data_IF_863911107639
#
_entry.id   IF_863911107639
#
_cell.length_a   1.000
_cell.length_b   1.000
_cell.length_c   1.000
_cell.angle_alpha   90.00
_cell.angle_beta   90.00
_cell.angle_gamma   90.00
#
_symmetry.space_group_name_H-M   'P 1'
#
loop_
_entity.id
_entity.type
_entity.pdbx_description
1 polymer ?
#
# COMPACT_ATOMS: atom_id res chain seq x y z
N UNK A 1 -29.04 -14.44 1.02
CA UNK A 1 -28.83 -14.52 1.91
C UNK A 1 -28.20 -14.63 2.74
N UNK A 2 -26.82 -14.94 2.31
CA UNK A 2 -25.30 -14.53 3.39
C UNK A 2 -25.79 -13.83 4.33
N UNK A 3 -24.50 -13.58 5.48
CA UNK A 3 -24.64 -12.80 6.72
C UNK A 3 -24.10 -11.45 5.92
N UNK A 4 -24.29 -10.07 5.66
CA UNK A 4 -23.01 -9.27 5.52
C UNK A 4 -21.45 -9.42 6.33
N UNK A 5 -21.01 -10.36 5.57
CA UNK A 5 -19.55 -10.44 5.79
C UNK A 5 -18.77 -9.00 6.25
N UNK A 6 -19.69 -8.06 6.72
CA UNK A 6 -19.09 -6.61 6.78
C UNK A 6 -18.93 -6.27 8.09
N UNK A 7 -17.86 -5.78 9.07
CA UNK A 7 -18.16 -5.29 10.10
C UNK A 7 -18.13 -4.41 10.26
N UNK A 8 -18.79 -3.38 11.25
CA UNK A 8 -19.10 -2.02 11.53
C UNK A 8 -18.01 -1.21 11.97
N UNK A 9 -17.62 0.10 10.87
CA UNK A 9 -16.47 1.09 11.21
C UNK A 9 -16.14 1.04 12.89
N UNK A 10 -16.97 0.83 13.63
CA UNK A 10 -16.87 0.91 15.13
C UNK A 10 -15.86 -0.14 15.54
N UNK A 11 -16.21 -0.92 15.05
CA UNK A 11 -15.84 -2.77 15.30
C UNK A 11 -14.40 -2.88 14.81
N UNK A 12 -14.25 -2.76 13.36
CA UNK A 12 -12.88 -2.03 13.20
C UNK A 12 -12.10 -1.34 13.38
N UNK A 13 -12.80 0.01 14.07
CA UNK A 13 -11.76 0.76 15.30
C UNK A 13 -11.43 0.21 16.21
N UNK A 14 -12.13 -0.29 17.48
CA UNK A 14 -11.76 -1.02 18.46
C UNK A 14 -10.97 -2.13 18.17
N UNK A 15 -10.91 -3.46 17.28
CA UNK A 15 -9.76 -4.10 17.00
C UNK A 15 -8.22 -3.23 16.52
N UNK A 16 -8.88 -2.24 15.59
CA UNK A 16 -7.27 -1.39 15.26
C UNK A 16 -6.82 -1.02 16.45
N UNK A 17 -7.34 -0.44 17.34
CA UNK A 17 -6.91 0.14 18.99
C UNK A 17 -6.26 -1.12 19.52
N UNK A 18 -6.71 -1.47 19.87
CA UNK A 18 -6.29 -3.03 20.51
C UNK A 18 -4.62 -3.46 19.75
N UNK A 19 -4.42 -3.66 18.42
CA UNK A 19 -3.23 -3.77 17.72
C UNK A 19 -2.48 -2.62 17.98
N UNK A 20 -2.88 -1.40 17.63
CA UNK A 20 -1.75 -0.74 17.76
C UNK A 20 -1.40 -0.09 19.24
N UNK A 21 -2.05 -0.43 20.58
CA UNK A 21 -2.17 -0.34 21.31
C UNK A 21 -0.44 -1.16 22.29
N UNK A 22 -0.87 -2.96 21.53
CA UNK A 22 0.34 -3.96 21.88
C UNK A 22 1.31 -3.60 21.02
N UNK A 23 1.79 -2.14 20.14
CA UNK A 23 3.03 -2.31 19.05
C UNK A 23 3.31 -1.41 19.34
N UNK A 24 2.84 -0.09 20.02
CA UNK A 24 2.74 1.37 20.02
C UNK A 24 4.38 1.43 20.42
N UNK A 25 4.88 1.01 21.49
CA UNK A 25 6.32 0.87 22.71
C UNK A 25 7.43 0.39 21.73
N UNK A 26 6.84 -0.74 20.10
CA UNK A 26 8.21 -1.29 19.65
C UNK A 26 8.45 -0.95 18.55
N UNK A 27 7.44 0.20 17.43
CA UNK A 27 7.66 1.10 16.12
C UNK A 27 8.21 2.33 16.67
N UNK A 28 8.36 2.71 15.09
CA UNK A 28 8.35 4.07 14.95
C UNK A 28 7.63 4.73 14.08
N UNK A 29 6.95 4.00 13.84
CA UNK A 29 5.62 4.51 12.73
C UNK A 29 4.32 3.33 12.73
N UNK A 30 3.12 3.55 12.11
CA UNK A 30 2.44 2.15 11.79
C UNK A 30 1.92 2.96 10.17
N UNK A 31 2.09 1.71 9.63
CA UNK A 31 1.56 1.59 8.40
C UNK A 31 0.24 0.81 8.05
N UNK A 32 -0.94 1.46 8.11
CA UNK A 32 -2.25 0.80 7.81
C UNK A 32 -2.01 0.46 6.34
N UNK A 33 -2.07 -0.90 6.10
CA UNK A 33 -1.39 -1.03 4.46
C UNK A 33 -2.40 -2.48 4.32
N UNK A 34 -2.72 -2.08 2.56
CA UNK A 34 -3.91 -2.71 2.24
C UNK A 34 -5.20 -2.50 2.41
N UNK A 35 -5.56 -1.21 2.89
CA UNK A 35 -7.07 -1.09 2.99
C UNK A 35 -7.79 -1.20 1.85
N UNK A 36 -8.62 -1.86 1.82
CA UNK A 36 -9.67 -2.31 0.45
C UNK A 36 -10.85 -1.41 -0.25
N UNK A 37 -10.88 -0.29 1.47
CA UNK A 37 -11.97 0.44 1.40
C UNK A 37 -11.62 1.47 2.16
N UNK A 38 -12.71 2.99 1.62
CA UNK A 38 -12.32 3.92 2.96
C UNK A 38 -12.59 4.16 4.42
N UNK A 39 -13.62 3.33 4.53
CA UNK A 39 -14.18 3.25 5.92
C UNK A 39 -13.00 2.45 6.91
N UNK A 40 -12.46 1.20 5.72
CA UNK A 40 -11.11 0.21 6.54
C UNK A 40 -10.37 1.15 6.66
N UNK A 41 -9.68 1.83 5.74
CA UNK A 41 -8.73 2.78 5.86
C UNK A 41 -8.77 3.63 7.54
N UNK A 42 -10.10 4.45 7.45
CA UNK A 42 -10.47 5.57 8.69
C UNK A 42 -10.85 4.75 9.60
N UNK A 43 -10.72 3.76 9.82
CA UNK A 43 -10.73 3.17 11.26
C UNK A 43 -9.11 2.68 11.38
N UNK A 44 -8.62 2.15 10.46
CA UNK A 44 -7.07 1.88 10.87
C UNK A 44 -6.26 3.25 11.38
N UNK A 45 -6.37 4.11 10.85
CA UNK A 45 -6.24 5.10 10.69
C UNK A 45 -6.25 6.06 12.15
N UNK A 46 -7.31 6.52 11.84
CA UNK A 46 -7.72 6.74 13.25
C UNK A 46 -7.13 5.81 14.37
N UNK A 47 -7.25 4.61 14.59
CA UNK A 47 -6.65 4.22 16.23
C UNK A 47 -4.83 4.13 16.10
N UNK A 48 -4.51 4.58 14.62
CA UNK A 48 -2.94 4.32 14.45
C UNK A 48 -2.41 5.93 15.12
N UNK A 49 -3.49 6.64 14.52
CA UNK A 49 -2.84 8.33 14.83
C UNK A 49 -3.27 8.90 16.42
N UNK A 50 -4.08 8.01 16.90
CA UNK A 50 -4.38 7.85 18.72
C UNK A 50 -3.06 7.19 19.60
N UNK A 51 -1.78 7.15 18.79
CA UNK A 51 -0.74 6.10 19.38
C UNK A 51 0.26 7.78 19.41
N UNK A 52 0.05 8.80 18.95
CA UNK A 52 0.77 9.68 18.73
C UNK A 52 2.14 9.67 17.70
N UNK A 53 2.60 8.37 16.85
CA UNK A 53 3.19 8.26 16.44
C UNK A 53 2.84 8.13 14.64
N UNK A 54 3.94 8.71 13.79
CA UNK A 54 3.73 8.98 12.35
C UNK A 54 2.95 7.61 12.02
N UNK A 55 1.62 7.76 11.00
CA UNK A 55 0.79 7.42 10.34
C UNK A 55 0.97 6.89 8.91
N UNK A 56 1.20 6.03 8.04
CA UNK A 56 0.99 5.87 6.58
C UNK A 56 0.02 4.74 6.49
N UNK A 57 -0.60 5.28 5.36
CA UNK A 57 -1.70 4.67 4.83
C UNK A 57 -1.51 4.27 3.00
N UNK A 58 -1.75 2.70 3.21
CA UNK A 58 -1.20 2.18 1.33
C UNK A 58 -2.84 1.46 1.45
N UNK A 59 -3.24 1.59 0.08
CA UNK A 59 -4.57 1.38 -0.56
C UNK A 59 -4.66 0.19 -1.50
N UNK A 60 -4.91 -0.44 -1.29
CA UNK A 60 -4.72 -1.78 -2.35
C UNK A 60 -5.93 -1.35 -3.51
N UNK A 61 -5.64 -1.28 -4.86
CA UNK A 61 -6.64 -1.19 -6.16
C UNK A 61 -6.96 -2.72 -6.65
N UNK A 62 -7.93 -1.79 -7.67
CA UNK A 62 -8.93 -3.26 -8.28
C UNK A 62 -7.30 -3.21 -9.80
N UNK A 63 -7.55 -4.44 -9.85
CA UNK A 63 -6.22 -4.66 -11.38
C UNK A 63 -6.55 -4.56 -12.30
N UNK A 64 -7.55 -3.84 -12.87
CA UNK A 64 -8.08 -3.71 -13.86
C UNK A 64 -9.25 -2.23 -14.33
N UNK A 65 -8.93 -1.74 -15.22
CA UNK A 65 -9.67 -0.57 -15.45
C UNK A 65 -9.40 0.97 -14.60
N UNK A 66 -9.78 1.84 -14.78
CA UNK A 66 -9.82 3.17 -14.17
C UNK A 66 -9.24 2.61 -12.43
N UNK A 67 -8.34 3.37 -11.82
CA UNK A 67 -7.39 3.22 -10.82
C UNK A 67 -8.64 3.33 -9.12
N UNK A 68 -9.18 2.47 -8.60
CA UNK A 68 -10.05 2.34 -7.70
C UNK A 68 -9.43 1.22 -6.48
N UNK A 69 -9.82 1.70 -5.29
CA UNK A 69 -10.04 1.04 -4.32
C UNK A 69 -10.34 -0.05 -4.35
N UNK A 70 -10.54 -1.70 -3.91
CA UNK A 70 -11.26 -2.60 -4.24
C UNK A 70 -12.73 -2.58 -3.94
N UNK A 71 -12.81 -2.04 -2.99
CA UNK A 71 -14.45 -1.29 -2.84
C UNK A 71 -14.79 -0.31 -3.88
N UNK A 72 -14.07 -0.02 -5.21
CA UNK A 72 -14.56 0.82 -6.05
C UNK A 72 -15.30 2.28 -5.86
N UNK A 73 -14.40 2.68 -4.54
CA UNK A 73 -14.08 4.19 -4.33
C UNK A 73 -12.80 4.49 -5.18
N UNK A 74 -12.86 5.78 -5.29
CA UNK A 74 -11.71 6.71 -5.99
C UNK A 74 -10.94 6.92 -4.60
N UNK A 75 -9.86 6.94 -5.33
CA UNK A 75 -8.55 7.40 -4.25
C UNK A 75 -8.78 8.90 -3.25
N UNK A 76 -8.99 9.61 -4.56
CA UNK A 76 -9.50 11.30 -3.37
C UNK A 76 -10.42 11.23 -2.52
N UNK A 77 -11.65 10.00 -3.32
CA UNK A 77 -12.58 9.81 -1.90
C UNK A 77 -12.06 9.10 -0.73
N UNK A 78 -10.77 7.92 -0.61
CA UNK A 78 -10.88 7.37 0.21
C UNK A 78 -9.29 8.49 1.20
N UNK A 79 -8.74 9.20 0.21
CA UNK A 79 -8.16 10.56 1.12
C UNK A 79 -8.96 11.00 1.83
N UNK A 80 -9.77 11.97 1.23
CA UNK A 80 -10.74 12.86 2.12
C UNK A 80 -11.79 12.15 3.21
N UNK A 81 -11.82 11.11 3.27
CA UNK A 81 -12.24 9.74 4.35
C UNK A 81 -11.46 10.43 5.27
N UNK A 82 -10.23 10.55 5.66
CA UNK A 82 -8.85 11.01 6.62
C UNK A 82 -8.93 11.83 6.66
N UNK A 83 -9.81 12.79 6.23
CA UNK A 83 -9.33 14.62 6.77
C UNK A 83 -9.38 15.10 7.76
N UNK A 84 -8.48 15.88 8.99
CA UNK A 84 -8.54 15.78 9.57
C UNK A 84 -7.74 14.96 10.84
N UNK A 85 -7.01 13.80 9.90
CA UNK A 85 -6.33 12.89 10.65
C UNK A 85 -4.94 13.02 9.82
N UNK A 86 -3.74 13.35 11.10
CA UNK A 86 -2.25 13.20 10.24
C UNK A 86 -1.54 12.39 9.23
N UNK A 87 -2.28 12.28 8.56
CA UNK A 87 -1.60 10.95 7.73
C UNK A 87 0.17 11.74 6.97
N UNK A 88 1.60 10.67 7.54
CA UNK A 88 2.62 11.59 6.93
C UNK A 88 2.82 10.60 5.89
N UNK A 89 2.20 9.33 5.29
CA UNK A 89 2.34 9.26 3.61
C UNK A 89 1.55 8.60 3.35
N UNK A 90 1.42 8.47 1.85
CA UNK A 90 0.06 7.78 0.96
C UNK A 90 0.86 6.90 -0.09
N UNK A 91 0.28 5.37 0.15
CA UNK A 91 0.85 4.63 -0.17
C UNK A 91 -0.36 3.89 -1.49
N UNK A 92 0.76 3.19 -2.07
CA UNK A 92 -0.43 1.90 -2.73
C UNK A 92 0.42 1.04 -3.10
N UNK A 93 -0.54 -0.35 -2.95
CA UNK A 93 0.44 -1.58 -2.73
C UNK A 93 -0.70 -2.71 -2.63
N UNK A 94 -0.14 -4.05 -2.84
CA UNK A 94 -0.82 -5.10 -2.83
C UNK A 94 -1.77 -5.30 -4.32
N UNK A 95 -0.92 -4.77 -5.47
CA UNK A 95 -1.87 -4.51 -6.65
C UNK A 95 -1.11 -4.75 -7.68
N UNK A 96 -1.40 -5.07 -8.74
CA UNK A 96 -0.10 -5.03 -10.40
C UNK A 96 0.48 -3.47 -10.37
N UNK A 97 2.29 -3.80 -11.15
CA UNK A 97 2.83 -2.42 -11.18
C UNK A 97 1.87 -1.69 -12.12
N UNK A 98 1.37 -2.09 -13.13
CA UNK A 98 0.60 -1.01 -13.65
C UNK A 98 -0.93 -0.53 -13.48
N UNK A 99 -1.37 -1.11 -12.45
CA UNK A 99 -2.38 -0.27 -11.75
C UNK A 99 -1.76 0.80 -10.22
N UNK A 100 -0.71 0.49 -9.86
CA UNK A 100 0.15 1.72 -9.40
C UNK A 100 0.57 2.61 -10.19
N UNK A 101 1.29 2.57 -11.64
CA UNK A 101 1.14 3.16 -12.27
C UNK A 101 0.22 4.42 -12.33
N UNK A 102 -0.74 3.63 -13.21
CA UNK A 102 -2.22 4.58 -13.44
C UNK A 102 -2.38 4.81 -12.06
N UNK A 103 -2.38 4.55 -10.84
CA UNK A 103 -2.60 5.57 -9.64
C UNK A 103 -1.64 6.91 -9.14
N UNK A 104 -0.28 6.94 -9.65
CA UNK A 104 0.51 7.27 -8.56
C UNK A 104 0.26 8.96 -9.51
N UNK A 105 -0.26 9.54 -10.52
CA UNK A 105 -0.68 10.88 -11.11
C UNK A 105 -1.51 11.44 -10.09
N UNK A 106 -2.85 10.60 -9.71
CA UNK A 106 -3.64 10.99 -8.70
C UNK A 106 -2.90 11.14 -7.41
N UNK A 107 -2.48 10.32 -6.91
CA UNK A 107 -1.66 9.72 -5.65
C UNK A 107 -0.63 11.05 -5.28
N UNK A 108 0.17 11.68 -5.88
CA UNK A 108 0.82 12.47 -6.27
C UNK A 108 0.19 13.94 -6.15
N UNK A 109 -1.27 14.25 -6.52
CA UNK A 109 -1.43 15.52 -6.73
C UNK A 109 -2.78 15.54 -5.06
N UNK A 110 -2.67 14.40 -4.24
CA UNK A 110 -2.88 14.65 -3.06
C UNK A 110 -1.69 15.21 -2.33
N UNK A 111 -0.55 15.76 -2.38
CA UNK A 111 0.46 16.17 -2.03
C UNK A 111 1.08 14.92 -0.71
N UNK A 112 2.35 15.38 0.05
CA UNK A 112 2.80 14.72 0.61
C UNK A 112 4.07 13.57 0.03
N UNK A 113 4.24 13.31 1.27
CA UNK A 113 5.32 11.58 0.92
C UNK A 113 3.93 10.76 -0.11
N UNK A 114 4.49 9.93 -0.91
CA UNK A 114 4.23 9.05 -1.60
C UNK A 114 4.75 7.92 -1.88
N UNK A 115 4.30 6.48 -1.60
CA UNK A 115 5.01 5.52 -2.03
C UNK A 115 4.05 4.07 -2.85
N UNK A 116 4.85 3.63 -3.36
CA UNK A 116 4.23 2.72 -3.82
C UNK A 116 5.36 0.94 -3.87
N UNK A 117 4.13 -0.12 -3.65
CA UNK A 117 5.17 -1.42 -3.39
C UNK A 117 4.19 -2.98 -4.38
N UNK A 118 4.21 -3.26 -5.39
CA UNK A 118 3.51 -4.09 -5.91
C UNK A 118 3.64 -5.88 -5.84
N UNK A 119 2.45 -6.39 -5.76
CA UNK A 119 3.01 -7.88 -5.95
C UNK A 119 3.62 -8.35 -7.09
N UNK A 120 4.46 -9.20 -6.65
CA UNK A 120 5.06 -10.03 -8.08
C UNK A 120 4.42 -11.11 -8.57
N UNK A 121 3.42 -11.13 -8.89
CA UNK A 121 2.16 -11.87 -9.63
C UNK A 121 1.32 -10.93 -10.41
N UNK A 122 0.69 -12.17 -11.16
CA UNK A 122 -0.47 -11.54 -12.30
C UNK A 122 -1.74 -10.77 -11.49
N UNK A 123 -2.53 -11.66 -11.00
CA UNK A 123 -3.85 -11.30 -10.03
C UNK A 123 -4.02 -11.98 -9.25
N UNK A 124 -4.87 -11.01 -8.06
CA UNK A 124 -5.04 -11.71 -6.94
C UNK A 124 -6.67 -12.95 -6.87
N UNK A 125 -7.29 -12.20 -7.93
CA UNK A 125 -8.55 -13.33 -8.19
C UNK A 125 -8.77 -14.19 -7.93
N UNK A 126 -7.39 -14.93 -8.16
CA UNK A 126 -7.31 -16.30 -7.77
C UNK A 126 -7.16 -16.80 -6.36
N UNK A 127 -7.24 -15.75 -5.18
CA UNK A 127 -7.59 -15.64 -4.04
C UNK A 127 -9.03 -15.87 -3.51
N UNK A 128 -9.99 -15.11 -4.21
CA UNK A 128 -11.48 -15.14 -3.92
C UNK A 128 -12.06 -16.68 -3.49
N UNK A 129 -12.40 -16.30 -2.08
CA UNK A 129 -13.41 -17.77 -1.76
C UNK A 129 -12.64 -18.87 -1.30
N UNK A 130 -11.84 -19.14 -0.33
CA UNK A 130 -11.72 -20.55 -0.02
C UNK A 130 -9.92 -21.08 -0.95
N UNK A 131 -9.53 -20.44 -1.75
CA UNK A 131 -8.59 -20.83 -1.90
C UNK A 131 -6.84 -20.87 -1.39
N UNK A 132 -6.53 -21.78 -1.12
CA UNK A 132 -4.73 -21.44 -0.96
C UNK A 132 -4.34 -20.91 -1.58
N UNK A 133 -2.88 -19.99 -0.77
CA UNK A 133 -2.03 -19.06 -1.63
C UNK A 133 -1.38 -19.36 -2.70
N UNK A 134 -1.26 -21.06 -2.90
CA UNK A 134 -0.99 -21.62 -3.73
C UNK A 134 -1.54 -21.81 -5.45
N UNK A 135 -2.37 -21.20 -5.63
CA UNK A 135 -3.46 -20.95 -6.65
C UNK A 135 -3.01 -19.80 -7.55
N UNK A 136 -2.06 -18.70 -6.57
CA UNK A 136 -0.87 -17.61 -7.34
C UNK A 136 -0.23 -17.94 -8.16
N UNK A 137 -0.93 -17.86 -9.58
CA UNK A 137 0.55 -18.09 -10.86
C UNK A 137 1.13 -16.75 -10.12
N UNK A 138 2.51 -16.60 -9.84
CA UNK A 138 3.47 -15.62 -9.68
C UNK A 138 3.38 -15.67 -11.07
N UNK A 139 4.16 -13.88 -11.79
CA UNK A 139 4.18 -13.52 -12.65
C UNK A 139 6.24 -13.74 -13.13
N UNK A 140 5.99 -14.82 -14.39
CA UNK A 140 7.43 -15.26 -14.72
C UNK A 140 8.01 -14.06 -15.27
N UNK A 141 7.52 -13.19 -15.44
CA UNK A 141 7.91 -11.64 -16.36
C UNK A 141 8.31 -10.96 -15.11
N UNK A 142 8.30 -10.89 -13.87
CA UNK A 142 8.47 -9.90 -12.78
C UNK A 142 9.41 -10.46 -11.98
N UNK A 143 10.87 -10.93 -13.05
CA UNK A 143 11.98 -11.60 -12.20
C UNK A 143 12.92 -9.88 -11.17
N UNK A 144 13.71 -10.32 -10.42
CA UNK A 144 14.25 -8.92 -9.80
C UNK A 144 14.32 -7.50 -10.75
N UNK A 145 15.13 -7.86 -11.26
CA UNK A 145 15.52 -6.68 -12.59
C UNK A 145 14.23 -5.95 -13.65
N UNK A 146 12.99 -7.08 -13.57
CA UNK A 146 11.92 -6.71 -14.20
C UNK A 146 11.05 -5.60 -12.97
N UNK A 147 11.09 -5.97 -12.57
CA UNK A 147 10.02 -5.30 -10.99
C UNK A 147 11.22 -4.43 -10.40
N UNK A 148 12.55 -4.21 -10.59
CA UNK A 148 13.55 -2.88 -9.96
C UNK A 148 13.33 -1.92 -11.30
N UNK A 149 12.60 -2.04 -12.61
CA UNK A 149 12.22 -1.27 -13.62
C UNK A 149 11.24 -0.56 -13.12
N UNK A 150 10.46 -1.69 -12.81
CA UNK A 150 8.58 -0.89 -12.68
C UNK A 150 9.12 0.23 -11.65
N UNK A 151 10.12 -0.20 -10.10
CA UNK A 151 9.87 0.73 -9.60
C UNK A 151 10.71 2.03 -9.71
N UNK A 152 11.71 2.15 -10.25
CA UNK A 152 12.40 3.12 -10.82
C UNK A 152 10.95 4.10 -11.55
N UNK A 153 10.48 3.59 -12.74
CA UNK A 153 9.31 4.32 -13.19
C UNK A 153 8.78 5.23 -11.98
N UNK A 154 8.30 4.21 -11.01
CA UNK A 154 7.44 5.33 -9.42
C UNK A 154 8.40 6.14 -9.33
N UNK A 155 9.76 6.26 -8.87
CA UNK A 155 10.44 7.20 -8.05
C UNK A 155 10.69 8.35 -9.16
N UNK A 156 10.34 7.74 -10.39
CA UNK A 156 11.34 9.07 -11.40
C UNK A 156 9.11 9.74 -11.73
N UNK A 157 8.63 8.89 -11.48
CA UNK A 157 6.80 9.57 -11.31
C UNK A 157 6.79 10.36 -9.93
N UNK A 158 7.48 10.39 -9.37
CA UNK A 158 7.68 10.80 -7.86
C UNK A 158 7.29 10.37 -6.67
N UNK A 159 7.37 9.22 -6.76
CA UNK A 159 7.25 8.43 -5.28
C UNK A 159 8.22 8.10 -4.41
N UNK A 160 8.23 8.28 -3.29
CA UNK A 160 9.93 8.48 -2.44
C UNK A 160 9.48 7.90 -1.70
N UNK A 161 8.62 6.22 -1.24
CA UNK A 161 8.78 5.22 -0.83
C UNK A 161 8.75 3.98 -1.30
N UNK A 162 9.68 3.05 -1.57
CA UNK A 162 9.32 1.90 -2.67
C UNK A 162 10.09 0.72 -2.12
N UNK A 163 9.18 -0.05 -2.10
CA UNK A 163 9.04 -1.62 -1.86
C UNK A 163 8.65 -3.18 -2.37
N UNK A 164 8.58 -3.76 -2.04
CA UNK A 164 8.16 -5.11 -2.26
C UNK A 164 6.76 -5.57 -1.41
N UNK A 165 5.62 -6.16 -2.40
CA UNK A 165 4.19 -7.04 -1.72
C UNK A 165 4.21 -8.09 -1.72
N UNK A 166 3.59 -9.03 -1.92
CA UNK A 166 3.55 -10.38 -2.23
C UNK A 166 4.29 -11.01 -3.07
N UNK A 167 4.68 -11.95 -3.05
CA UNK A 167 5.96 -12.64 -4.51
C UNK A 167 7.01 -11.35 -4.63
N UNK A 168 7.24 -10.59 -3.93
CA UNK A 168 8.60 -9.72 -4.58
C UNK A 168 9.46 -9.81 -2.99
N UNK A 169 10.84 -11.19 -3.41
CA UNK A 169 11.72 -11.46 -2.70
C UNK A 169 12.45 -10.73 -2.32
N UNK A 170 13.72 -11.35 -1.23
CA UNK A 170 15.32 -10.48 -1.43
C UNK A 170 15.74 -10.26 -2.49
N UNK A 171 15.85 -11.00 -3.63
CA UNK A 171 16.59 -10.90 -4.56
C UNK A 171 15.75 -9.25 -5.12
N UNK A 172 14.91 -9.38 -5.40
CA UNK A 172 14.04 -8.41 -5.87
C UNK A 172 14.51 -6.93 -5.01
N UNK A 173 14.30 -6.96 -3.98
CA UNK A 173 14.88 -5.82 -3.27
C UNK A 173 16.48 -5.52 -3.43
N UNK A 174 17.24 -6.39 -3.49
CA UNK A 174 18.65 -6.28 -3.45
C UNK A 174 18.68 -5.69 -5.24
N UNK A 175 18.15 -6.27 -5.78
CA UNK A 175 18.23 -5.41 -7.51
C UNK A 175 17.32 -3.92 -7.30
N UNK A 176 16.49 -3.71 -6.80
CA UNK A 176 16.45 -2.30 -6.20
C UNK A 176 16.65 -1.40 -5.77
N UNK A 177 17.27 -1.74 -5.10
CA UNK A 177 18.35 -1.33 -4.07
C UNK A 177 19.55 -0.45 -5.38
N UNK A 178 20.43 -1.83 -5.73
CA UNK A 178 21.52 -1.23 -6.44
C UNK A 178 20.72 -0.60 -8.00
N UNK A 179 19.40 -0.40 -8.38
CA UNK A 179 19.08 0.05 -9.65
C UNK A 179 19.25 1.51 -9.04
N UNK A 180 18.35 1.68 -7.83
CA UNK A 180 17.91 2.91 -7.02
C UNK A 180 19.45 3.96 -7.16
N UNK A 181 20.51 3.28 -6.65
CA UNK A 181 22.07 3.46 -6.11
C UNK A 181 23.04 3.67 -7.40
N UNK A 182 22.34 2.97 -8.77
CA UNK A 182 22.52 3.36 -9.87
C UNK A 182 22.07 4.90 -11.08
N UNK A 183 21.04 4.76 -10.28
CA UNK A 183 20.45 5.58 -10.80
C UNK A 183 20.69 7.54 -10.33
N UNK A 184 21.60 7.15 -9.11
CA UNK A 184 21.87 8.44 -8.18
C UNK A 184 21.03 9.06 -7.19
N UNK A 185 20.42 7.85 -6.97
CA UNK A 185 19.26 7.80 -5.93
C UNK A 185 19.81 8.17 -4.25
N UNK A 186 19.51 8.82 -3.26
CA UNK A 186 19.53 8.20 -1.77
C UNK A 186 18.98 7.61 -1.28
N UNK A 187 19.41 6.47 -0.57
CA UNK A 187 18.31 5.09 -0.24
C UNK A 187 18.37 6.03 2.00
N UNK A 188 17.33 6.82 1.77
CA UNK A 188 17.25 7.03 3.46
C UNK A 188 16.61 6.26 4.44
N UNK A 189 16.63 5.78 5.59
CA UNK A 189 15.98 5.39 6.74
C UNK A 189 14.79 6.20 7.45
N UNK A 190 15.23 7.64 6.96
CA UNK A 190 14.19 8.63 7.65
C UNK A 190 13.31 9.73 6.15
N UNK A 191 11.97 9.80 6.48
CA UNK A 191 11.74 10.70 5.16
C UNK A 191 12.01 12.29 5.84
N UNK A 192 12.92 13.08 4.61
CA UNK A 192 13.41 13.99 5.13
C UNK A 192 12.08 15.18 5.59
N UNK A 193 11.97 15.90 6.37
CA UNK A 193 10.64 16.38 6.18
C UNK A 193 11.24 18.35 5.49
#
# INVERSE_FOLDING_TARGET
NGPALTISLWDTLNICRRIVAEQADGVDLFLCETMASADEARAAVTAASESGKPVWVSWTLADHGKPRLRSGEAIATAASALDGLAVAARLVNCCRPEAIAAALPELIGLGGPVGAYANGFTSTEALKHGGTVDVLHARHDLGPDAYADQAIGWVEAGASIVGGCCEVGPPHIAALRDRLEQAGYEISGVLHA
#
